data_IF_595263050788
#
_entry.id   IF_595263050788
#
_cell.length_a   1.000
_cell.length_b   1.000
_cell.length_c   1.000
_cell.angle_alpha   90.00
_cell.angle_beta   90.00
_cell.angle_gamma   90.00
#
_symmetry.space_group_name_H-M   'P 1'
#
loop_
_entity.id
_entity.type
_entity.pdbx_description
1 polymer ?
#
# COMPACT_ATOMS: atom_id res chain seq x y z
N UNK A 1 12.64 -12.33 -8.72
CA UNK A 1 11.58 -13.40 -8.53
C UNK A 1 10.31 -13.13 -6.87
N UNK A 2 9.55 -12.62 -7.36
CA UNK A 2 8.60 -12.58 -6.19
C UNK A 2 8.81 -13.60 -4.94
N UNK A 3 8.80 -13.60 -3.74
CA UNK A 3 8.92 -14.14 -2.35
C UNK A 3 8.17 -13.27 -1.40
N UNK A 4 6.86 -14.21 -0.94
CA UNK A 4 5.57 -13.71 -0.37
C UNK A 4 6.03 -14.68 0.55
N UNK A 5 5.88 -14.11 2.13
CA UNK A 5 5.90 -15.06 2.94
C UNK A 5 4.88 -15.79 3.47
N UNK A 6 4.49 -17.22 3.93
CA UNK A 6 3.07 -17.62 3.93
C UNK A 6 2.33 -16.86 5.25
N UNK A 7 2.74 -16.28 5.91
CA UNK A 7 1.66 -15.40 6.33
C UNK A 7 0.99 -14.08 6.00
N UNK A 8 1.25 -14.09 4.68
CA UNK A 8 1.40 -12.73 4.32
C UNK A 8 -0.37 -12.67 3.48
N UNK A 9 -1.11 -12.12 4.01
CA UNK A 9 -2.75 -11.77 3.24
C UNK A 9 -2.90 -11.21 2.11
N UNK A 10 -2.91 -11.72 1.27
CA UNK A 10 -3.25 -10.91 0.06
C UNK A 10 -4.52 -11.00 -0.63
N UNK A 11 -4.86 -10.09 -1.30
CA UNK A 11 -6.17 -10.01 -1.73
C UNK A 11 -5.96 -10.32 -2.92
N UNK A 12 -7.15 -11.16 -4.05
CA UNK A 12 -6.67 -11.55 -5.52
C UNK A 12 -7.00 -9.95 -6.07
N UNK A 13 -7.18 -9.37 -5.78
CA UNK A 13 -7.09 -7.99 -6.81
C UNK A 13 -6.24 -7.56 -6.70
N UNK A 14 -5.19 -8.06 -5.77
CA UNK A 14 -3.82 -7.35 -5.95
C UNK A 14 -2.95 -7.48 -7.06
N UNK A 15 -2.30 -6.73 -7.35
CA UNK A 15 -0.94 -7.05 -8.81
C UNK A 15 -0.04 -6.74 -8.03
N UNK A 16 1.15 -7.74 -8.60
CA UNK A 16 2.29 -7.63 -7.99
C UNK A 16 3.21 -7.97 -9.14
N UNK A 17 4.36 -6.84 -9.29
CA UNK A 17 5.70 -6.80 -9.67
C UNK A 17 6.10 -7.87 -9.91
N UNK A 18 7.62 -7.75 -10.64
CA UNK A 18 8.61 -8.38 -10.60
C UNK A 18 9.68 -8.16 -9.15
N UNK A 19 10.53 -9.40 -8.67
CA UNK A 19 11.62 -8.77 -7.86
C UNK A 19 10.75 -8.54 -6.24
N UNK A 20 9.50 -8.40 -6.03
CA UNK A 20 8.83 -8.32 -4.74
C UNK A 20 9.25 -8.64 -3.27
N UNK A 21 9.43 -8.31 -2.54
CA UNK A 21 9.42 -9.34 -1.41
C UNK A 21 8.31 -8.68 -0.51
N UNK A 22 7.76 -9.83 0.15
CA UNK A 22 6.31 -9.83 0.63
C UNK A 22 6.50 -10.13 1.90
N UNK A 23 7.05 -9.65 3.09
CA UNK A 23 7.44 -10.52 4.54
C UNK A 23 6.47 -10.89 5.16
N UNK A 24 6.44 -11.26 6.59
CA UNK A 24 5.73 -12.09 7.34
C UNK A 24 4.65 -11.20 7.80
N UNK A 25 2.94 -11.47 8.08
CA UNK A 25 2.11 -10.63 8.64
C UNK A 25 1.81 -9.54 7.50
N UNK A 26 1.99 -9.41 6.39
CA UNK A 26 1.81 -8.27 6.33
C UNK A 26 0.19 -8.20 5.30
N UNK A 27 -0.70 -7.80 5.49
CA UNK A 27 -2.06 -7.78 4.72
C UNK A 27 -2.07 -6.62 3.73
N UNK A 28 -2.67 -7.14 2.44
CA UNK A 28 -2.84 -6.26 1.39
C UNK A 28 -4.13 -6.58 0.63
N UNK A 29 -4.99 -5.42 1.16
CA UNK A 29 -6.23 -5.73 0.72
C UNK A 29 -6.62 -4.68 -0.79
N UNK A 30 -7.66 -4.68 -1.37
CA UNK A 30 -8.28 -3.68 -2.12
C UNK A 30 -7.28 -3.92 -3.30
N UNK A 31 -7.83 -2.84 -4.26
CA UNK A 31 -7.36 -2.76 -5.41
C UNK A 31 -5.66 -1.89 -5.54
N UNK A 32 -4.68 -2.42 -4.96
CA UNK A 32 -3.32 -2.48 -4.54
C UNK A 32 -2.75 -2.84 -6.02
N UNK A 33 -1.63 -1.99 -6.15
CA UNK A 33 -0.80 -2.44 -7.51
C UNK A 33 0.95 -2.51 -6.77
N UNK A 34 1.40 -3.11 -6.59
CA UNK A 34 2.82 -3.41 -6.22
C UNK A 34 3.98 -3.79 -7.18
N UNK A 35 4.36 -1.90 -7.53
CA UNK A 35 5.30 -2.31 -8.89
C UNK A 35 6.42 -3.15 -8.23
N UNK A 36 7.55 -3.28 -9.75
CA UNK A 36 8.97 -3.96 -9.38
C UNK A 36 9.76 -3.54 -8.19
N UNK A 37 10.29 -4.46 -7.70
CA UNK A 37 11.53 -4.38 -6.77
C UNK A 37 10.72 -3.69 -5.25
N UNK A 38 10.12 -3.84 -4.97
CA UNK A 38 9.18 -3.36 -4.13
C UNK A 38 9.45 -4.39 -2.79
N UNK A 39 9.62 -3.87 -1.39
CA UNK A 39 10.05 -4.85 -0.27
C UNK A 39 9.56 -4.24 0.30
N UNK A 40 8.04 -5.11 1.24
CA UNK A 40 7.69 -4.73 2.41
C UNK A 40 8.22 -5.60 3.30
N UNK A 41 9.29 -5.03 4.80
CA UNK A 41 9.16 -6.03 5.19
C UNK A 41 8.69 -6.99 6.47
N UNK A 42 7.99 -6.17 6.94
CA UNK A 42 6.62 -7.19 8.10
C UNK A 42 5.85 -6.24 8.42
N UNK A 43 4.54 -7.26 9.09
CA UNK A 43 3.95 -5.95 9.74
C UNK A 43 2.84 -4.97 9.19
N UNK A 44 2.71 -4.79 7.94
CA UNK A 44 2.56 -4.14 7.04
C UNK A 44 0.66 -4.13 6.54
N UNK A 45 0.10 -2.88 6.70
CA UNK A 45 -1.18 -2.94 6.27
C UNK A 45 -1.49 -2.13 4.90
N UNK A 46 -2.07 -2.27 4.11
CA UNK A 46 -2.18 -1.76 2.74
C UNK A 46 -3.74 -2.06 2.20
N UNK A 47 -4.25 -1.10 1.94
CA UNK A 47 -5.32 -1.18 1.63
C UNK A 47 -6.30 -0.36 0.96
N UNK A 48 -7.03 -0.36 0.38
CA UNK A 48 -7.77 0.75 -0.75
C UNK A 48 -7.74 0.82 -1.93
N UNK A 49 -7.42 1.73 -2.85
CA UNK A 49 -6.73 1.77 -4.14
C UNK A 49 -5.37 2.53 -4.22
N UNK A 50 -4.39 1.94 -3.69
CA UNK A 50 -3.30 2.36 -3.70
C UNK A 50 -2.55 1.69 -4.58
N UNK A 51 -1.25 2.55 -5.03
CA UNK A 51 -0.47 2.03 -6.14
C UNK A 51 1.09 2.45 -5.32
N UNK A 52 2.19 1.46 -5.03
CA UNK A 52 3.53 1.41 -4.69
C UNK A 52 4.12 1.48 -5.68
N UNK A 53 4.98 2.36 -6.01
CA UNK A 53 5.92 2.44 -6.98
C UNK A 53 7.25 1.75 -6.82
N UNK A 54 8.09 1.77 -8.40
CA UNK A 54 9.38 0.57 -8.13
C UNK A 54 10.20 0.97 -7.45
N UNK A 55 10.82 0.29 -6.95
CA UNK A 55 11.76 0.32 -5.94
C UNK A 55 11.89 0.99 -4.16
N UNK A 56 10.62 0.85 -3.47
CA UNK A 56 10.04 1.59 -2.79
C UNK A 56 10.13 0.50 -1.62
N UNK A 57 10.48 0.93 -0.14
CA UNK A 57 11.20 -0.50 0.95
C UNK A 57 10.28 0.36 1.93
N UNK A 58 9.05 -0.58 2.65
CA UNK A 58 8.23 -0.37 3.51
C UNK A 58 8.66 -1.37 4.78
N UNK A 59 9.14 -0.38 5.73
CA UNK A 59 9.59 -0.91 7.59
C UNK A 59 8.18 -1.25 7.85
N UNK A 60 8.32 -2.02 8.95
CA UNK A 60 7.39 -2.78 9.98
C UNK A 60 6.80 -1.31 10.32
N UNK A 61 5.25 -2.10 10.83
CA UNK A 61 4.23 -1.69 11.58
C UNK A 61 3.78 -0.13 10.93
N UNK A 62 3.61 0.10 9.10
CA UNK A 62 3.41 0.99 8.41
C UNK A 62 2.17 0.31 8.42
N UNK A 63 0.97 1.74 7.61
CA UNK A 63 -0.51 1.44 7.19
C UNK A 63 -0.47 2.30 6.44
N UNK A 64 -0.71 1.44 5.12
CA UNK A 64 -0.94 2.56 4.01
C UNK A 64 -2.14 2.34 3.55
N UNK A 65 -2.86 3.64 2.58
CA UNK A 65 -4.01 3.94 2.21
C UNK A 65 -5.14 3.00 2.91
N UNK A 66 -5.17 3.30 3.87
CA UNK A 66 -6.15 2.87 5.36
C UNK A 66 -7.16 3.93 4.87
N UNK A 67 -8.74 3.64 4.83
CA UNK A 67 -9.77 4.66 4.83
C UNK A 67 -9.49 5.50 5.98
N UNK A 68 -10.51 6.58 4.98
CA UNK A 68 -10.25 8.20 6.40
C UNK A 68 -11.22 7.72 7.36
N UNK A 69 -11.30 8.20 8.66
CA UNK A 69 -11.87 7.86 9.26
C UNK A 69 -13.49 9.63 9.21
N UNK A 70 -14.01 9.14 8.14
CA UNK A 70 -14.68 9.69 7.62
C UNK A 70 -16.20 9.28 7.60
N UNK A 71 -17.04 9.39 7.97
CA UNK A 71 -18.47 8.47 8.14
C UNK A 71 -18.92 8.95 6.37
N UNK A 72 -18.40 10.16 5.37
CA UNK A 72 -18.68 10.47 4.29
C UNK A 72 -18.07 9.73 3.58
N UNK A 73 -17.02 9.10 3.83
CA UNK A 73 -16.24 8.76 2.37
C UNK A 73 -16.77 7.42 1.83
N UNK A 74 -17.08 7.19 0.74
CA UNK A 74 -17.92 6.00 -0.03
C UNK A 74 -16.70 5.05 -1.05
N UNK A 75 -17.43 4.74 -2.07
CA UNK A 75 -16.92 3.42 -2.84
C UNK A 75 -16.33 4.44 -3.86
N UNK A 76 -16.82 5.68 -3.99
CA UNK A 76 -15.18 6.61 -4.65
C UNK A 76 -14.51 7.03 -4.03
N UNK A 77 -14.07 6.48 -3.27
CA UNK A 77 -12.70 6.92 -2.75
C UNK A 77 -11.61 7.47 -3.76
N UNK A 78 -11.08 8.40 -2.79
CA UNK A 78 -9.29 8.57 -3.20
C UNK A 78 -8.40 7.64 -3.57
N UNK A 79 -7.35 7.77 -4.36
CA UNK A 79 -6.31 7.19 -4.65
C UNK A 79 -4.88 7.60 -3.96
N UNK A 80 -4.30 6.44 -3.67
CA UNK A 80 -2.77 6.97 -2.84
C UNK A 80 -2.16 6.53 -3.70
N UNK A 81 -0.89 7.29 -4.38
CA UNK A 81 0.07 6.80 -4.99
C UNK A 81 1.21 7.25 -4.79
N UNK A 82 2.07 6.14 -4.11
CA UNK A 82 3.60 6.10 -3.76
C UNK A 82 4.54 5.96 -4.88
N UNK A 83 5.47 6.98 -5.30
CA UNK A 83 6.13 7.24 -6.46
C UNK A 83 7.18 6.37 -5.92
N UNK A 84 8.15 6.19 -7.11
CA UNK A 84 9.40 5.09 -7.26
C UNK A 84 10.54 5.69 -6.28
N UNK A 85 11.31 4.53 -5.74
CA UNK A 85 12.35 4.83 -4.91
C UNK A 85 12.07 5.85 -3.46
N UNK A 86 11.11 5.30 -2.79
CA UNK A 86 10.82 5.90 -1.45
C UNK A 86 11.41 4.83 -0.44
N UNK A 87 11.30 5.30 0.75
CA UNK A 87 11.26 4.95 1.70
C UNK A 87 10.73 5.11 3.00
N UNK A 88 9.63 3.99 3.48
CA UNK A 88 8.45 4.64 3.82
C UNK A 88 9.30 3.80 5.55
N UNK A 89 9.31 4.70 7.13
CA UNK A 89 9.82 3.94 8.04
C UNK A 89 8.89 3.60 8.52
N UNK A 90 9.11 2.89 9.72
CA UNK A 90 8.22 2.59 10.75
C UNK A 90 7.44 3.43 11.50
N UNK A 91 5.76 2.49 11.72
CA UNK A 91 4.58 3.72 12.24
C UNK A 91 4.52 4.84 11.26
N UNK A 92 4.51 4.43 10.11
CA UNK A 92 4.12 5.58 9.20
C UNK A 92 2.63 5.31 8.69
N UNK A 93 1.84 6.23 8.67
CA UNK A 93 0.50 5.82 8.57
C UNK A 93 0.25 7.01 7.62
N UNK A 94 -0.51 6.36 6.44
CA UNK A 94 -0.54 7.25 5.07
C UNK A 94 -2.35 7.11 4.83
N UNK A 95 -3.02 7.55 4.17
CA UNK A 95 -4.60 7.56 3.95
C UNK A 95 -4.38 8.08 2.65
N UNK A 96 -5.82 7.16 2.05
CA UNK A 96 -6.28 7.43 0.76
C UNK A 96 -6.80 9.20 1.07
N UNK A 97 -6.94 10.26 -0.38
CA UNK A 97 -8.19 11.27 -0.33
C UNK A 97 -9.41 11.02 -0.26
N UNK A 98 -10.19 11.82 -0.17
CA UNK A 98 -11.29 11.79 0.19
C UNK A 98 -11.88 13.00 -0.96
N UNK A 99 -13.42 12.82 -0.88
CA UNK A 99 -13.74 13.68 -2.11
C UNK A 99 -13.56 14.98 -1.66
N UNK A 100 -13.43 15.24 -0.69
CA UNK A 100 -13.53 16.88 -0.17
C UNK A 100 -12.01 17.12 0.19
N UNK A 101 -10.91 16.73 0.14
CA UNK A 101 -9.97 16.67 0.74
C UNK A 101 -9.23 16.15 -0.41
N UNK A 102 -9.68 16.24 -1.88
CA UNK A 102 -9.04 15.85 -2.96
C UNK A 102 -9.21 14.34 -3.03
N UNK A 103 -9.02 13.69 -4.13
CA UNK A 103 -9.61 12.49 -4.82
C UNK A 103 -8.14 11.61 -4.57
N UNK A 104 -7.08 12.21 -4.67
CA UNK A 104 -5.87 11.10 -4.88
C UNK A 104 -4.77 12.19 -3.89
N UNK A 105 -3.76 11.54 -3.44
CA UNK A 105 -3.02 11.40 -2.61
C UNK A 105 -1.64 10.85 -2.93
N UNK A 106 -0.57 11.72 -3.86
CA UNK A 106 0.61 11.20 -4.14
C UNK A 106 1.92 11.40 -3.71
N UNK A 107 2.74 10.61 -3.53
CA UNK A 107 3.92 10.83 -2.92
C UNK A 107 5.36 10.20 -3.46
N UNK A 108 5.94 11.27 -4.10
CA UNK A 108 6.86 11.20 -5.63
C UNK A 108 8.30 10.93 -4.61
#
# INVERSE_FOLDING_TARGET
MTNIHETAIISPYVKIGDNVSIGPYCNIDGDVTIKDNVTLISHISISGCTTIGENTKIWPFSVIGSEPQDLKYDSEEGKLIIGANNKIREHVTMHSGTKEGGMLTEIG
#
